data_IF_816610888852
#
_entry.id   IF_816610888852
#
_cell.length_a   1.000
_cell.length_b   1.000
_cell.length_c   1.000
_cell.angle_alpha   90.00
_cell.angle_beta   90.00
_cell.angle_gamma   90.00
#
_symmetry.space_group_name_H-M   'P 1'
#
loop_
_entity.id
_entity.type
_entity.pdbx_description
1 polymer ?
#
# COMPACT_ATOMS: atom_id res chain seq x y z
N UNK A 1 -17.34 11.15 -6.37
CA UNK A 1 -15.96 11.12 -7.61
C UNK A 1 -15.33 10.30 -7.96
N UNK A 2 -15.21 9.75 -8.63
CA UNK A 2 -14.30 8.48 -9.41
C UNK A 2 -12.45 8.34 -8.70
N UNK A 3 -12.31 9.62 -8.71
CA UNK A 3 -10.95 9.60 -7.85
C UNK A 3 -10.86 9.47 -6.62
N UNK A 4 -12.06 10.05 -6.09
CA UNK A 4 -11.70 9.67 -3.87
C UNK A 4 -12.48 7.88 -4.26
N UNK A 5 -13.42 7.76 -5.36
CA UNK A 5 -13.74 6.11 -4.81
C UNK A 5 -12.30 5.01 -5.49
N UNK A 6 -11.46 6.13 -6.23
CA UNK A 6 -10.37 5.17 -6.64
C UNK A 6 -9.52 4.91 -5.51
N UNK A 7 -9.54 6.18 -4.98
CA UNK A 7 -8.81 6.66 -3.60
C UNK A 7 -8.66 5.47 -2.81
N UNK A 8 -9.90 5.49 -2.07
CA UNK A 8 -10.33 4.24 -0.84
C UNK A 8 -10.33 3.23 -1.14
N UNK A 9 -10.36 2.44 -2.32
CA UNK A 9 -10.01 1.01 -2.75
C UNK A 9 -8.73 1.24 -2.75
N UNK A 10 -7.36 2.16 -3.15
CA UNK A 10 -6.17 1.80 -3.22
C UNK A 10 -5.73 2.15 -1.40
N UNK A 11 -6.36 2.67 -1.10
CA UNK A 11 -5.78 2.59 0.42
C UNK A 11 -6.85 1.03 0.98
N UNK A 12 -7.36 0.89 0.20
CA UNK A 12 -8.05 -0.38 1.25
C UNK A 12 -7.25 -1.84 0.66
N UNK A 13 -6.48 -1.49 -0.68
CA UNK A 13 -5.47 -2.65 -0.62
C UNK A 13 -4.24 -2.21 -0.07
N UNK A 14 -3.86 -1.21 0.09
CA UNK A 14 -2.35 -0.82 1.20
C UNK A 14 -2.30 -1.56 2.40
N UNK A 15 -3.73 -1.20 2.90
CA UNK A 15 -4.14 -2.12 4.09
C UNK A 15 -3.86 -3.30 4.18
N UNK A 16 -4.44 -4.10 3.14
CA UNK A 16 -4.53 -5.84 3.03
C UNK A 16 -3.07 -6.09 3.05
N UNK A 17 -2.54 -5.40 2.41
CA UNK A 17 -1.20 -5.62 1.94
C UNK A 17 0.07 -5.73 3.45
N UNK A 18 -0.36 -4.46 3.93
CA UNK A 18 -0.03 -4.67 5.63
C UNK A 18 -0.37 -5.75 6.26
N UNK A 19 -1.44 -6.19 6.66
CA UNK A 19 -1.67 -6.92 7.09
C UNK A 19 -1.27 -8.19 6.93
N UNK A 20 -1.00 -8.20 5.16
CA UNK A 20 -0.21 -9.66 5.49
C UNK A 20 0.95 -9.97 5.77
N UNK A 21 1.67 -8.21 5.95
CA UNK A 21 3.01 -8.55 5.90
C UNK A 21 3.27 -8.68 7.81
N UNK A 22 1.87 -7.95 8.52
CA UNK A 22 2.11 -8.68 9.89
C UNK A 22 1.82 -9.65 10.00
N UNK A 23 1.09 -10.51 9.39
CA UNK A 23 1.09 -11.87 9.37
C UNK A 23 2.18 -12.59 9.45
N UNK A 24 2.66 -12.14 8.19
CA UNK A 24 4.23 -13.01 8.08
C UNK A 24 5.33 -12.73 8.82
N UNK A 25 4.97 -11.32 9.48
CA UNK A 25 6.42 -11.04 10.64
C UNK A 25 5.54 -11.53 11.97
N UNK A 26 4.13 -11.82 12.32
CA UNK A 26 4.24 -13.31 13.09
C UNK A 26 4.42 -14.39 13.32
N UNK A 27 4.34 -15.10 12.34
CA UNK A 27 4.46 -16.35 11.83
C UNK A 27 5.95 -16.49 11.65
N UNK A 28 6.87 -15.93 11.49
CA UNK A 28 8.11 -16.31 10.88
C UNK A 28 9.48 -15.53 11.55
N UNK A 29 8.94 -14.43 12.30
CA UNK A 29 10.20 -13.84 13.23
C UNK A 29 9.43 -14.22 14.89
N UNK A 30 10.82 -14.39 15.63
CA UNK A 30 12.14 -14.09 15.08
C UNK A 30 12.72 -15.20 14.20
N UNK A 31 12.16 -16.04 14.52
CA UNK A 31 12.59 -17.59 13.99
C UNK A 31 13.34 -18.03 12.98
N UNK A 32 12.72 -17.60 11.64
CA UNK A 32 12.88 -17.77 10.00
C UNK A 32 13.43 -16.18 9.55
N UNK A 33 14.17 -15.23 10.18
CA UNK A 33 14.09 -14.26 9.60
C UNK A 33 14.67 -14.07 7.85
N UNK A 34 15.06 -15.25 7.54
CA UNK A 34 15.54 -15.06 5.76
C UNK A 34 14.41 -15.50 5.34
N UNK A 35 13.59 -16.19 5.34
CA UNK A 35 12.68 -16.73 5.47
C UNK A 35 11.22 -15.57 4.84
N UNK A 36 11.05 -14.92 6.35
CA UNK A 36 10.27 -13.96 6.09
C UNK A 36 10.84 -12.86 5.14
N UNK A 37 12.36 -12.37 5.29
CA UNK A 37 12.27 -11.36 3.90
C UNK A 37 12.27 -12.02 2.56
N UNK A 38 12.02 -12.86 2.11
CA UNK A 38 11.90 -13.63 0.68
C UNK A 38 10.34 -13.52 0.36
N UNK A 39 9.61 -13.71 1.48
CA UNK A 39 8.22 -13.59 1.02
C UNK A 39 7.81 -12.14 1.79
N UNK A 40 8.26 -11.38 2.27
CA UNK A 40 7.84 -10.20 2.62
C UNK A 40 8.22 -9.31 1.20
N UNK A 41 9.11 -9.65 0.25
CA UNK A 41 9.07 -9.05 -0.93
C UNK A 41 8.40 -8.68 -1.85
N UNK A 42 6.97 -9.81 -2.01
CA UNK A 42 5.93 -9.16 -2.71
C UNK A 42 5.02 -8.43 -2.09
N UNK A 43 4.79 -8.18 -0.62
CA UNK A 43 4.01 -7.30 -0.39
C UNK A 43 4.49 -6.10 -0.31
N UNK A 44 5.90 -6.42 0.01
CA UNK A 44 6.72 -4.80 -0.04
C UNK A 44 6.67 -3.94 -1.69
N UNK A 45 6.61 -4.32 -2.38
CA UNK A 45 6.63 -3.93 -3.70
C UNK A 45 4.84 -3.20 -3.57
N UNK A 46 4.16 -4.17 -3.32
CA UNK A 46 2.93 -3.46 -3.47
C UNK A 46 2.57 -2.53 -3.10
N UNK A 47 3.16 -2.71 -1.24
CA UNK A 47 2.62 -1.39 -0.83
C UNK A 47 3.43 0.08 -1.31
N UNK A 48 4.68 -0.48 -2.35
CA UNK A 48 5.46 0.64 -2.24
C UNK A 48 4.19 1.39 -3.85
N UNK A 49 4.14 0.53 -4.68
CA UNK A 49 3.44 0.75 -5.51
C UNK A 49 2.36 1.83 -5.11
N UNK A 50 1.30 1.26 -3.93
CA UNK A 50 0.01 1.73 -3.59
C UNK A 50 0.10 3.13 -3.25
N UNK A 51 1.69 3.28 -2.59
CA UNK A 51 2.15 4.58 -2.45
C UNK A 51 1.96 5.74 -3.14
N UNK A 52 2.80 4.76 -4.03
CA UNK A 52 2.70 5.96 -5.24
C UNK A 52 1.16 6.29 -5.80
N UNK A 53 0.70 5.62 -6.01
CA UNK A 53 -1.01 5.68 -6.82
C UNK A 53 -1.35 6.25 -5.77
N UNK A 54 -1.18 5.99 -4.32
CA UNK A 54 -1.75 7.41 -3.27
C UNK A 54 -1.61 8.56 -2.99
N UNK A 55 -0.31 8.81 -3.63
CA UNK A 55 0.29 9.89 -3.71
C UNK A 55 -0.05 10.50 -4.86
N UNK A 56 -0.23 10.09 -6.20
CA UNK A 56 -0.82 10.88 -7.09
C UNK A 56 -2.15 11.36 -7.35
N UNK A 57 -2.78 10.21 -6.35
CA UNK A 57 -4.60 10.52 -6.71
C UNK A 57 -4.57 11.62 -5.56
N UNK A 58 -3.67 11.84 -4.37
CA UNK A 58 -4.21 13.00 -3.67
C UNK A 58 -3.42 13.93 -4.07
N UNK A 59 -2.48 14.09 -5.05
CA UNK A 59 -1.82 15.22 -5.38
C UNK A 59 -3.11 15.71 -6.73
N UNK A 60 -4.22 15.02 -7.17
CA UNK A 60 -4.93 14.77 -8.12
C UNK A 60 -6.13 15.57 -7.46
N UNK A 61 -6.30 15.76 -6.21
CA UNK A 61 -7.63 16.47 -5.34
C UNK A 61 -7.30 17.41 -4.69
N UNK A 62 -5.93 17.54 -4.34
CA UNK A 62 -5.42 18.87 -4.43
C UNK A 62 -5.61 20.08 -5.31
N UNK A 63 -5.09 19.44 -6.38
CA UNK A 63 -4.39 20.75 -7.62
C UNK A 63 -5.28 20.97 -8.69
N UNK A 64 -6.39 20.48 -8.19
CA UNK A 64 -7.75 20.07 -9.53
C UNK A 64 -8.42 21.29 -10.00
N UNK A 65 -8.87 21.90 -9.14
CA UNK A 65 -9.87 23.09 -9.11
C UNK A 65 -8.56 24.78 -9.14
N UNK A 66 -7.49 24.63 -8.81
CA UNK A 66 -6.81 25.52 -9.00
C UNK A 66 -7.07 26.44 -10.50
N UNK A 67 -7.42 25.79 -11.35
CA UNK A 67 -7.52 26.04 -12.87
C UNK A 67 -8.58 27.33 -12.48
N UNK A 68 -9.16 27.48 -11.78
CA UNK A 68 -10.10 28.68 -11.54
C UNK A 68 -9.35 30.04 -11.49
#
# INVERSE_FOLDING_TARGET
MKTEAILTQTVEQLEKMNEALVALRRELLPGHPKKFAILAEGPLEDIRRLQVEIEQLTASLTAAPTAA
#
